data_IF_026485266461
#
_entry.id   IF_026485266461
#
_cell.length_a   1.000
_cell.length_b   1.000
_cell.length_c   1.000
_cell.angle_alpha   90.00
_cell.angle_beta   90.00
_cell.angle_gamma   90.00
#
_symmetry.space_group_name_H-M   'P 1'
#
loop_
_entity.id
_entity.type
_entity.pdbx_description
1 polymer ?
#
# COMPACT_ATOMS: atom_id res chain seq x y z
N UNK A 1 2.90 18.47 42.94
CA UNK A 1 3.29 18.09 42.03
C UNK A 1 4.52 17.48 41.75
N UNK A 2 5.58 17.21 43.12
CA UNK A 2 6.94 17.03 42.69
C UNK A 2 7.23 14.70 42.34
N UNK A 3 6.19 14.71 43.32
CA UNK A 3 6.66 12.91 42.87
C UNK A 3 6.79 12.57 41.66
N UNK A 4 5.62 12.52 40.60
CA UNK A 4 5.75 11.95 39.42
C UNK A 4 7.17 12.50 38.79
N UNK A 5 7.38 13.87 38.85
CA UNK A 5 8.81 14.15 38.37
C UNK A 5 9.90 13.83 38.39
N UNK A 6 9.98 13.26 40.31
CA UNK A 6 11.03 12.83 40.88
C UNK A 6 11.15 11.36 40.39
N UNK A 7 9.99 10.79 40.49
CA UNK A 7 9.82 9.20 39.75
C UNK A 7 10.49 9.19 38.66
N UNK A 8 9.99 9.97 37.64
CA UNK A 8 10.82 9.75 36.33
C UNK A 8 12.22 10.01 36.03
N UNK A 9 12.47 10.99 37.05
CA UNK A 9 14.05 11.55 37.05
C UNK A 9 14.84 10.05 37.66
N UNK A 10 14.18 9.25 38.70
CA UNK A 10 14.37 8.31 39.13
C UNK A 10 14.88 6.86 38.05
N UNK A 11 13.88 6.85 37.67
CA UNK A 11 13.54 5.71 37.01
C UNK A 11 14.81 5.71 35.36
N UNK A 12 14.62 7.23 35.26
CA UNK A 12 15.67 7.59 34.11
C UNK A 12 17.06 7.48 34.16
N UNK A 13 17.20 7.78 35.50
CA UNK A 13 18.78 7.82 36.28
C UNK A 13 19.04 6.42 35.96
N UNK A 14 18.15 5.30 36.92
CA UNK A 14 18.26 3.58 36.89
C UNK A 14 19.05 3.29 35.10
N UNK A 15 18.11 3.50 34.39
CA UNK A 15 17.82 3.14 33.47
C UNK A 15 19.28 3.05 32.60
N UNK A 16 19.69 4.83 32.96
CA UNK A 16 21.09 5.13 32.18
C UNK A 16 22.38 4.61 33.17
N UNK A 17 21.94 3.86 34.60
CA UNK A 17 23.02 3.19 35.24
C UNK A 17 22.94 2.04 34.91
N UNK A 18 22.54 1.27 34.28
CA UNK A 18 22.27 -0.11 33.56
C UNK A 18 22.16 -0.38 32.13
N UNK A 19 22.89 0.51 31.40
CA UNK A 19 23.26 0.41 30.28
C UNK A 19 22.79 -0.84 29.14
N UNK A 20 23.03 -1.57 29.50
CA UNK A 20 23.22 -3.07 28.49
C UNK A 20 21.39 -3.15 28.45
N UNK A 21 20.77 -3.34 29.68
CA UNK A 21 19.46 -3.88 29.76
C UNK A 21 18.65 -3.13 29.20
N UNK A 22 19.22 -1.72 29.31
CA UNK A 22 18.33 -0.30 28.99
C UNK A 22 18.71 -0.07 26.85
N UNK A 23 19.80 -0.31 26.33
CA UNK A 23 20.10 -0.55 24.87
C UNK A 23 19.02 -1.30 24.40
N UNK A 24 18.89 -2.70 25.03
CA UNK A 24 18.42 -4.17 24.55
C UNK A 24 17.06 -3.75 24.33
N UNK A 25 16.38 -3.24 25.43
CA UNK A 25 14.81 -2.83 25.42
C UNK A 25 14.60 -1.47 24.38
N UNK A 26 15.48 -0.77 23.83
CA UNK A 26 15.24 -0.01 23.11
C UNK A 26 15.13 0.06 21.93
N UNK A 27 16.33 -1.00 21.56
CA UNK A 27 16.53 -1.74 20.67
C UNK A 27 15.22 -2.80 20.07
N UNK A 28 14.67 -3.41 20.99
CA UNK A 28 13.39 -4.15 20.88
C UNK A 28 12.41 -3.28 20.55
N UNK A 29 12.32 -2.41 21.43
CA UNK A 29 11.25 -1.31 21.22
C UNK A 29 11.10 -0.76 19.69
N UNK A 30 11.94 -0.09 19.35
CA UNK A 30 12.06 0.49 18.11
C UNK A 30 12.55 -0.20 16.90
N UNK A 31 12.54 -1.54 16.78
CA UNK A 31 12.38 -2.97 15.78
C UNK A 31 10.88 -2.94 15.93
N UNK A 32 9.90 -3.08 16.72
CA UNK A 32 8.67 -3.54 17.01
C UNK A 32 7.82 -2.15 16.34
N UNK A 33 8.33 -0.99 16.44
CA UNK A 33 7.41 0.14 16.76
C UNK A 33 8.10 0.39 14.91
N UNK A 34 9.33 0.37 14.42
CA UNK A 34 9.42 0.67 13.20
C UNK A 34 9.23 -0.62 12.35
N UNK A 35 9.41 -1.59 12.41
CA UNK A 35 8.89 -2.62 11.15
C UNK A 35 7.01 -2.65 11.55
N UNK A 36 6.42 -2.20 12.23
CA UNK A 36 4.88 -2.03 11.92
C UNK A 36 4.55 -0.50 11.27
N UNK A 37 5.26 0.34 11.23
CA UNK A 37 4.85 1.39 10.86
C UNK A 37 5.96 1.37 9.58
N UNK A 38 6.71 0.96 9.04
CA UNK A 38 7.48 0.47 7.65
C UNK A 38 6.59 0.35 7.04
N UNK A 39 5.95 -1.13 7.42
CA UNK A 39 4.72 -2.46 6.69
C UNK A 39 3.70 -1.36 6.46
N UNK A 40 2.80 -0.42 7.30
CA UNK A 40 1.48 0.68 7.13
C UNK A 40 2.28 1.64 5.81
N UNK A 41 3.74 1.70 5.91
CA UNK A 41 4.21 2.74 4.96
C UNK A 41 4.23 2.09 3.84
N UNK A 42 4.59 0.64 3.45
CA UNK A 42 4.63 0.61 2.39
C UNK A 42 3.63 0.18 1.55
N UNK A 43 2.30 -0.48 2.49
CA UNK A 43 1.48 -0.86 2.13
C UNK A 43 0.36 0.58 1.52
N UNK A 44 0.49 0.92 2.27
CA UNK A 44 -0.41 2.41 1.83
C UNK A 44 0.66 3.46 0.76
N UNK A 45 1.68 3.08 0.47
CA UNK A 45 2.26 3.81 -0.65
C UNK A 45 1.85 3.18 -2.07
N UNK A 46 1.56 1.60 -1.84
CA UNK A 46 1.64 0.51 -2.93
C UNK A 46 0.31 0.00 -3.10
N UNK A 47 -0.83 0.20 -2.05
CA UNK A 47 -2.35 -0.05 -2.52
C UNK A 47 -2.85 0.96 -2.62
N UNK A 48 -2.32 1.76 -1.72
CA UNK A 48 -3.12 3.13 -1.07
C UNK A 48 -2.80 5.01 -2.01
N UNK A 49 -1.66 4.49 -2.67
CA UNK A 49 -0.83 6.00 -3.45
C UNK A 49 -2.00 5.90 -4.66
N UNK A 50 -2.37 7.28 -5.22
CA UNK A 50 -3.16 7.11 -6.18
C UNK A 50 -2.44 7.07 -7.36
N UNK A 51 -2.82 5.99 -7.53
CA UNK A 51 -2.43 5.01 -9.15
C UNK A 51 -1.75 6.35 -10.05
N UNK A 52 -1.10 6.08 -10.64
CA UNK A 52 -0.53 7.07 -11.70
C UNK A 52 -1.04 7.42 -12.91
N UNK A 53 -2.42 7.57 -12.81
CA UNK A 53 -3.24 8.04 -14.12
C UNK A 53 -4.05 8.93 -13.71
N UNK A 54 -3.71 9.78 -15.01
CA UNK A 54 -4.18 11.95 -15.23
C UNK A 54 -5.52 11.79 -14.63
N UNK A 55 -6.37 10.53 -15.04
CA UNK A 55 -8.24 10.21 -14.61
C UNK A 55 -8.09 9.35 -14.31
N UNK A 56 -8.50 8.92 -12.96
CA UNK A 56 -8.17 7.70 -12.10
C UNK A 56 -10.02 7.38 -12.35
N UNK A 57 -10.91 8.72 -12.41
CA UNK A 57 -12.28 8.32 -12.32
C UNK A 57 -12.57 7.78 -13.89
N UNK A 58 -11.78 7.87 -14.50
CA UNK A 58 -12.24 7.23 -16.16
C UNK A 58 -11.75 5.93 -16.44
N UNK A 59 -10.85 5.14 -15.26
CA UNK A 59 -10.30 4.04 -15.99
C UNK A 59 -11.83 2.82 -16.03
N UNK A 60 -12.05 2.12 -16.67
CA UNK A 60 -12.97 1.23 -17.24
C UNK A 60 -11.50 -0.24 -17.19
N UNK A 61 -12.26 -1.39 -16.71
CA UNK A 61 -11.71 -2.51 -17.56
C UNK A 61 -12.98 -3.30 -17.78
N UNK A 62 -12.14 -3.80 -19.05
CA UNK A 62 -13.28 -4.38 -20.40
C UNK A 62 -12.94 -5.95 -19.90
N UNK A 63 -13.92 -6.80 -20.17
CA UNK A 63 -13.96 -8.28 -20.36
C UNK A 63 -14.39 -8.73 -21.21
N UNK A 64 -14.20 -9.64 -21.63
CA UNK A 64 -14.67 -10.74 -22.47
C UNK A 64 -15.42 -11.88 -22.10
N UNK A 65 -16.45 -12.44 -22.47
CA UNK A 65 -17.77 -13.94 -22.35
C UNK A 65 -17.00 -14.32 -23.22
N UNK A 66 -16.79 -15.83 -22.39
CA UNK A 66 -16.56 -16.84 -23.87
C UNK A 66 -17.59 -17.57 -22.62
N UNK A 67 -18.79 -17.49 -23.29
CA UNK A 67 -19.68 -18.97 -22.39
C UNK A 67 -19.56 -20.37 -23.30
N UNK A 68 -18.86 -20.29 -24.32
CA UNK A 68 -18.38 -22.04 -24.79
C UNK A 68 -17.43 -22.71 -23.66
N UNK A 69 -16.40 -21.89 -22.92
CA UNK A 69 -15.57 -22.24 -22.25
C UNK A 69 -16.36 -22.06 -20.98
N UNK A 70 -16.95 -21.17 -20.27
CA UNK A 70 -17.85 -20.94 -19.33
C UNK A 70 -17.35 -19.86 -18.53
N UNK A 71 -16.44 -19.39 -19.58
CA UNK A 71 -15.87 -17.90 -19.00
C UNK A 71 -16.69 -16.63 -18.71
N UNK A 72 -17.85 -16.59 -17.59
CA UNK A 72 -17.86 -15.19 -17.74
C UNK A 72 -17.22 -13.42 -17.13
N UNK A 73 -16.50 -13.92 -17.10
CA UNK A 73 -15.22 -12.93 -17.15
C UNK A 73 -13.82 -13.09 -17.17
N UNK A 74 -13.40 -12.75 -18.67
CA UNK A 74 -11.98 -13.17 -19.03
C UNK A 74 -11.61 -11.91 -19.73
N UNK A 75 -9.76 -11.29 -19.32
CA UNK A 75 -9.42 -10.74 -20.11
C UNK A 75 -9.30 -10.53 -21.52
N UNK A 76 -9.54 -9.34 -22.06
CA UNK A 76 -9.47 -9.86 -23.89
C UNK A 76 -8.18 -10.17 -23.92
N UNK A 77 -8.19 -10.86 -25.21
CA UNK A 77 -6.58 -10.80 -26.00
C UNK A 77 -6.38 -10.18 -26.45
N UNK A 78 -4.83 -9.63 -26.77
CA UNK A 78 -4.54 -8.38 -26.87
C UNK A 78 -5.11 -8.16 -28.22
N UNK A 79 -4.66 -9.14 -29.16
CA UNK A 79 -5.57 -9.05 -30.74
C UNK A 79 -6.98 -8.52 -30.72
N UNK A 80 -7.67 -8.78 -29.68
CA UNK A 80 -9.20 -8.76 -29.74
C UNK A 80 -9.42 -6.97 -29.24
N UNK A 81 -8.66 -6.61 -28.25
CA UNK A 81 -8.73 -5.07 -27.95
C UNK A 81 -8.16 -4.25 -29.50
N UNK A 82 -7.06 -4.48 -30.21
CA UNK A 82 -6.77 -4.02 -30.73
C UNK A 82 -7.90 -4.13 -32.01
N UNK A 83 -8.79 -5.03 -32.31
CA UNK A 83 -9.93 -4.97 -33.44
C UNK A 83 -10.96 -4.21 -33.09
N UNK A 84 -11.09 -4.34 -31.64
CA UNK A 84 -12.26 -3.20 -31.12
C UNK A 84 -11.61 -1.95 -31.28
N UNK A 85 -10.51 -1.79 -30.70
CA UNK A 85 -10.14 -0.24 -31.30
C UNK A 85 -10.30 -0.41 -32.58
N UNK A 86 -10.12 -0.71 -33.64
CA UNK A 86 -10.01 0.02 -34.98
C UNK A 86 -11.56 -0.15 -35.45
N UNK A 87 -12.53 -0.88 -34.86
CA UNK A 87 -13.99 -0.52 -35.41
C UNK A 87 -14.49 0.21 -34.57
N UNK A 88 -13.82 0.70 -33.13
CA UNK A 88 -14.50 2.07 -33.15
C UNK A 88 -14.11 3.19 -33.35
N UNK A 89 -13.33 3.52 -34.59
CA UNK A 89 -12.83 4.52 -35.37
C UNK A 89 -14.64 5.04 -36.02
N UNK A 90 -14.72 6.25 -35.96
CA UNK A 90 -15.69 6.76 -36.27
C UNK A 90 -15.48 6.70 -37.90
N UNK A 91 -16.33 5.77 -38.78
CA UNK A 91 -15.62 5.83 -39.72
C UNK A 91 -16.65 7.14 -40.46
N UNK A 92 -15.34 8.25 -40.81
CA UNK A 92 -15.55 9.53 -41.51
C UNK A 92 -16.73 9.17 -42.55
N UNK A 93 -17.76 9.46 -42.67
CA UNK A 93 -18.64 9.17 -43.70
C UNK A 93 -18.40 10.42 -44.76
N UNK A 94 -17.67 9.83 -46.29
CA UNK A 94 -17.67 10.52 -47.40
C UNK A 94 -18.57 10.83 -47.98
#
# INVERSE_FOLDING_TARGET
>A
MGILIQDLRYGLRMLAKNSGFATVAVITLALGIGANTAMFSMVHGVLMGPLPFKDPGRLYTLWERNLKMGYEQNAPAAANFADWRDRNKPRAIR
#
